data_IF_057239211960
#
_entry.id   IF_057239211960
#
_cell.length_a   1.000
_cell.length_b   1.000
_cell.length_c   1.000
_cell.angle_alpha   90.00
_cell.angle_beta   90.00
_cell.angle_gamma   90.00
#
_symmetry.space_group_name_H-M   'P 1'
#
loop_
_entity.id
_entity.type
_entity.pdbx_description
1 polymer ?
#
# COMPACT_ATOMS: atom_id res chain seq x y z
N UNK A 1 63.10 7.98 4.71
CA UNK A 1 63.50 6.81 5.73
C UNK A 1 61.69 6.66 5.80
N UNK A 2 61.26 5.41 5.47
CA UNK A 2 60.23 4.61 5.49
C UNK A 2 58.62 4.82 5.68
N UNK A 3 58.43 5.06 4.58
CA UNK A 3 56.89 5.03 4.42
C UNK A 3 55.64 4.17 5.35
N UNK A 4 54.95 4.61 5.70
CA UNK A 4 53.87 3.51 6.13
C UNK A 4 52.38 3.90 5.89
N UNK A 5 51.92 3.61 4.64
CA UNK A 5 50.78 3.16 4.20
C UNK A 5 49.67 3.00 5.31
N UNK A 6 48.57 3.21 5.90
CA UNK A 6 47.47 2.77 6.78
C UNK A 6 46.28 2.79 5.69
N UNK A 7 46.14 1.04 5.27
CA UNK A 7 44.85 1.24 4.42
C UNK A 7 43.91 0.77 5.39
N UNK A 8 42.99 1.97 5.21
CA UNK A 8 41.53 2.10 5.60
C UNK A 8 40.65 1.01 5.07
N UNK A 9 40.36 0.41 5.89
CA UNK A 9 39.12 -1.15 5.49
C UNK A 9 38.02 -0.38 5.80
N UNK A 10 36.98 -0.17 4.73
CA UNK A 10 35.77 0.18 4.66
C UNK A 10 34.96 -1.42 5.15
N UNK A 11 34.44 -1.82 6.25
CA UNK A 11 33.56 -2.33 6.42
C UNK A 11 32.35 -2.29 6.07
N UNK A 12 31.55 -2.71 5.08
CA UNK A 12 29.98 -3.15 4.61
C UNK A 12 29.42 -3.57 5.71
N UNK A 13 28.71 -3.02 7.11
CA UNK A 13 27.91 -3.70 7.45
C UNK A 13 26.38 -4.62 6.96
N UNK A 14 26.28 -5.94 5.89
CA UNK A 14 25.70 -6.12 5.71
C UNK A 14 24.75 -6.70 7.40
N UNK A 15 23.64 -5.68 7.55
CA UNK A 15 22.51 -6.07 8.69
C UNK A 15 21.98 -6.85 7.93
N UNK A 16 22.03 -8.33 8.31
CA UNK A 16 21.32 -9.58 8.05
C UNK A 16 19.94 -9.75 8.83
N UNK A 17 18.78 -9.31 8.83
CA UNK A 17 17.57 -9.43 9.62
C UNK A 17 17.92 -10.85 9.16
N UNK A 18 17.87 -11.53 10.93
CA UNK A 18 17.42 -13.23 11.38
C UNK A 18 16.20 -13.01 11.27
N UNK A 19 15.22 -13.40 11.00
CA UNK A 19 13.95 -13.80 11.11
C UNK A 19 14.35 -15.53 11.74
N UNK A 20 13.94 -15.33 12.80
CA UNK A 20 14.15 -16.61 13.69
C UNK A 20 12.72 -17.58 13.34
N UNK A 21 13.07 -18.00 12.57
CA UNK A 21 12.39 -19.10 11.95
C UNK A 21 12.65 -20.96 12.54
N UNK A 22 11.60 -21.51 13.08
CA UNK A 22 12.46 -22.77 13.73
C UNK A 22 12.62 -23.33 12.72
N UNK A 23 13.66 -24.20 13.37
CA UNK A 23 14.74 -25.51 12.63
C UNK A 23 13.76 -26.40 12.83
N UNK A 24 13.17 -26.87 11.47
CA UNK A 24 12.80 -28.32 11.02
C UNK A 24 13.91 -29.05 10.17
N UNK A 25 14.31 -29.70 11.53
CA UNK A 25 15.44 -30.69 10.99
C UNK A 25 14.58 -31.43 9.27
N UNK A 26 15.18 -31.18 8.44
CA UNK A 26 14.79 -32.10 7.30
C UNK A 26 15.34 -33.58 7.35
N UNK A 27 15.12 -34.32 7.99
CA UNK A 27 14.82 -35.80 7.33
C UNK A 27 14.71 -35.73 5.87
N UNK A 28 15.68 -35.98 5.56
CA UNK A 28 15.63 -36.15 3.95
C UNK A 28 14.67 -37.75 4.12
N UNK A 29 13.65 -37.37 3.46
CA UNK A 29 12.42 -37.96 3.12
C UNK A 29 12.60 -38.02 1.49
N UNK A 30 13.27 -39.72 1.22
CA UNK A 30 13.10 -39.55 -0.89
C UNK A 30 11.90 -39.14 -0.82
N UNK A 31 11.44 -38.26 -2.06
CA UNK A 31 10.59 -37.72 -2.76
C UNK A 31 10.45 -39.08 -3.64
N UNK A 32 9.24 -39.40 -3.77
CA UNK A 32 8.72 -40.58 -4.71
C UNK A 32 9.28 -40.30 -5.70
N UNK A 33 10.08 -40.40 -6.91
CA UNK A 33 10.66 -40.34 -7.84
C UNK A 33 9.63 -39.50 -8.87
N UNK A 34 10.59 -37.88 -9.16
CA UNK A 34 10.05 -36.95 -10.20
C UNK A 34 9.65 -37.73 -11.44
N UNK A 35 8.24 -38.35 -11.67
CA UNK A 35 8.32 -38.71 -13.32
C UNK A 35 8.87 -37.88 -14.17
N UNK A 36 10.29 -38.20 -14.85
CA UNK A 36 10.37 -37.11 -15.71
C UNK A 36 9.52 -37.01 -16.82
N UNK A 37 9.31 -35.28 -17.11
CA UNK A 37 8.17 -35.04 -17.87
C UNK A 37 8.50 -35.21 -19.01
N UNK A 38 8.30 -36.20 -20.44
CA UNK A 38 9.05 -36.43 -21.25
C UNK A 38 8.19 -34.87 -22.15
N UNK A 39 7.12 -34.97 -21.94
CA UNK A 39 6.85 -33.30 -22.75
C UNK A 39 5.79 -32.71 -21.74
N UNK A 40 6.23 -31.67 -22.25
CA UNK A 40 5.84 -30.15 -20.79
C UNK A 40 4.49 -29.97 -21.71
N UNK A 41 3.54 -29.63 -21.02
CA UNK A 41 2.00 -28.74 -21.51
C UNK A 41 2.16 -27.63 -20.15
N UNK A 42 2.43 -26.48 -20.75
CA UNK A 42 2.81 -25.32 -20.08
C UNK A 42 1.37 -24.26 -20.22
N UNK A 43 1.55 -23.90 -18.81
CA UNK A 43 0.27 -22.96 -18.18
C UNK A 43 1.05 -21.65 -17.99
N UNK A 44 -0.06 -20.39 -18.02
CA UNK A 44 0.49 -18.94 -17.00
C UNK A 44 -0.59 -19.26 -15.89
N UNK A 45 0.27 -19.08 -14.90
CA UNK A 45 -0.56 -18.62 -13.49
C UNK A 45 -0.15 -17.39 -12.92
N UNK A 46 -1.15 -17.01 -12.39
CA UNK A 46 -1.18 -15.29 -11.50
C UNK A 46 -1.84 -15.61 -10.29
N UNK A 47 -0.44 -15.43 -9.44
CA UNK A 47 -0.63 -15.09 -7.67
C UNK A 47 -0.30 -13.94 -7.74
N UNK A 48 -1.20 -12.91 -6.63
CA UNK A 48 -1.39 -11.93 -6.06
C UNK A 48 -0.94 -11.68 -4.74
N UNK A 49 0.24 -11.21 -4.47
CA UNK A 49 0.37 -11.05 -2.53
C UNK A 49 -0.02 -9.75 -2.21
N UNK A 50 0.04 -9.41 -1.54
CA UNK A 50 -0.54 -8.05 -0.15
C UNK A 50 1.05 -8.06 0.54
N UNK A 51 1.59 -6.61 0.23
CA UNK A 51 2.90 -6.27 1.06
C UNK A 51 2.45 -4.95 1.31
N UNK A 52 3.57 -4.21 2.57
CA UNK A 52 3.07 -3.41 3.12
C UNK A 52 4.37 -1.98 2.17
N UNK A 53 3.70 -0.83 1.45
CA UNK A 53 4.06 -0.49 0.79
C UNK A 53 3.88 1.30 1.57
N UNK A 54 5.26 1.52 2.01
CA UNK A 54 5.58 2.73 2.78
C UNK A 54 5.45 4.02 1.74
N UNK A 55 4.78 4.46 1.80
CA UNK A 55 3.70 5.87 0.90
C UNK A 55 4.07 7.17 1.70
N UNK A 56 4.54 8.29 0.91
CA UNK A 56 4.21 9.80 1.49
C UNK A 56 2.81 10.60 1.57
N UNK A 57 2.48 10.99 2.78
CA UNK A 57 1.53 12.09 2.29
C UNK A 57 1.39 13.21 2.78
N UNK A 58 1.21 14.23 2.30
CA UNK A 58 1.43 15.19 2.83
C UNK A 58 -0.01 15.87 4.17
N UNK A 59 0.47 16.17 5.20
CA UNK A 59 -0.32 16.40 6.30
C UNK A 59 0.07 17.74 6.59
N UNK A 60 -1.25 18.52 6.73
CA UNK A 60 -1.29 19.84 6.99
C UNK A 60 -1.54 19.89 9.02
N UNK A 61 -0.57 20.79 9.59
CA UNK A 61 -0.04 20.76 10.74
C UNK A 61 -1.55 22.18 11.44
N UNK A 62 -2.20 22.28 12.27
CA UNK A 62 -2.58 22.97 12.91
C UNK A 62 -2.11 24.46 13.37
N UNK A 63 -0.81 24.54 13.25
CA UNK A 63 0.04 26.02 12.65
C UNK A 63 0.51 26.35 11.65
N UNK A 64 -0.08 25.56 9.98
CA UNK A 64 -0.43 26.12 9.00
C UNK A 64 0.86 25.26 8.39
N UNK A 65 1.77 24.79 8.91
CA UNK A 65 2.71 24.33 8.12
C UNK A 65 2.78 22.73 7.77
N UNK A 66 3.35 21.94 6.97
CA UNK A 66 3.06 20.47 6.49
C UNK A 66 4.14 19.59 6.68
N UNK A 67 3.95 18.87 7.05
CA UNK A 67 4.47 17.59 7.27
C UNK A 67 4.55 16.32 6.27
N UNK A 68 5.38 15.39 6.31
CA UNK A 68 4.95 14.43 5.82
C UNK A 68 4.91 13.04 6.44
N UNK A 69 3.56 12.33 6.41
CA UNK A 69 3.05 11.16 7.05
C UNK A 69 3.46 9.99 5.96
N UNK A 70 4.31 9.16 6.57
CA UNK A 70 4.50 7.50 6.11
C UNK A 70 3.40 6.70 6.03
N UNK A 71 2.75 6.00 5.44
CA UNK A 71 1.50 5.03 5.62
C UNK A 71 1.59 4.50 4.62
N UNK A 72 1.01 2.75 5.18
CA UNK A 72 1.15 1.87 4.35
C UNK A 72 -0.61 1.85 4.10
N UNK A 73 -1.40 2.36 2.90
CA UNK A 73 -2.17 1.91 1.82
C UNK A 73 -2.99 0.77 1.64
N UNK A 74 -2.01 -0.46 2.00
CA UNK A 74 -3.00 -1.64 1.77
C UNK A 74 -3.34 -1.67 3.53
N UNK A 75 -2.67 -1.51 4.81
CA UNK A 75 -2.84 -2.20 6.12
C UNK A 75 -3.34 -0.79 6.89
N UNK A 76 -3.28 0.69 5.82
CA UNK A 76 -3.42 1.91 7.17
C UNK A 76 -2.50 2.13 8.12
N UNK A 77 -1.55 1.40 7.95
CA UNK A 77 0.22 2.08 9.37
C UNK A 77 0.06 2.97 9.16
N UNK A 78 0.53 3.74 9.98
CA UNK A 78 1.11 5.07 10.11
C UNK A 78 2.08 5.14 10.54
N UNK A 79 3.85 5.27 10.14
CA UNK A 79 4.88 5.16 10.48
C UNK A 79 4.81 6.11 11.68
N UNK A 80 5.40 5.59 13.06
CA UNK A 80 5.37 6.22 13.83
C UNK A 80 4.28 6.92 15.01
N UNK A 81 3.31 6.98 14.20
CA UNK A 81 1.69 7.15 14.84
C UNK A 81 0.68 6.55 14.85
N UNK A 82 -0.01 6.14 14.64
CA UNK A 82 -0.99 5.10 14.62
C UNK A 82 -1.84 4.28 13.77
N UNK A 83 -2.60 3.52 13.73
CA UNK A 83 -3.45 2.48 12.61
C UNK A 83 -4.84 2.85 12.12
N UNK A 84 -5.00 3.23 11.00
CA UNK A 84 -6.12 3.53 10.48
C UNK A 84 -6.90 2.52 10.01
N UNK A 85 -8.13 2.48 10.00
CA UNK A 85 -8.74 1.77 9.86
C UNK A 85 -9.55 1.61 8.06
N UNK A 86 -9.53 0.22 7.90
CA UNK A 86 -9.80 -0.23 6.17
C UNK A 86 -11.41 0.45 6.27
N UNK A 87 -11.79 1.13 5.30
CA UNK A 87 -13.17 1.16 4.71
C UNK A 87 -13.90 0.14 4.06
N UNK A 88 -14.75 -0.52 4.38
CA UNK A 88 -15.46 -1.50 3.49
C UNK A 88 -16.58 -1.31 2.87
N UNK A 89 -16.78 -1.81 1.25
CA UNK A 89 -17.97 -1.18 0.50
C UNK A 89 -17.24 0.16 -0.20
N UNK A 90 -16.10 0.66 -0.59
CA UNK A 90 -15.51 1.41 -1.33
C UNK A 90 -15.88 1.07 -2.94
N UNK A 91 -16.35 1.94 -3.81
CA UNK A 91 -16.05 1.71 -4.84
C UNK A 91 -15.68 3.18 -5.71
N UNK A 92 -15.31 2.96 -6.67
CA UNK A 92 -14.30 4.40 -7.31
C UNK A 92 -14.65 4.19 -9.10
N UNK A 93 -14.60 4.71 -9.97
CA UNK A 93 -14.01 4.68 -11.46
C UNK A 93 -12.71 3.92 -11.11
N UNK A 94 -11.87 3.99 -10.94
CA UNK A 94 -10.73 3.21 -10.79
C UNK A 94 -10.45 1.88 -10.04
N UNK A 95 -10.49 0.69 -10.34
CA UNK A 95 -10.37 -0.35 -9.84
C UNK A 95 -8.69 -0.16 -8.43
N UNK A 96 -8.36 -0.58 -7.78
CA UNK A 96 -7.71 -1.34 -6.75
C UNK A 96 -7.50 0.46 -5.71
N UNK A 97 -8.43 1.36 -5.64
CA UNK A 97 -8.08 2.29 -4.71
C UNK A 97 -8.60 1.66 -3.12
N UNK A 98 -7.99 2.24 -2.17
CA UNK A 98 -8.28 2.00 -0.81
C UNK A 98 -8.46 3.14 0.26
N UNK A 99 -9.78 2.94 0.88
CA UNK A 99 -9.47 4.46 1.71
C UNK A 99 -9.48 3.56 3.01
N UNK A 100 -8.84 4.65 3.98
CA UNK A 100 -8.57 4.53 5.21
C UNK A 100 -9.10 5.53 6.11
N UNK A 101 -9.76 5.37 7.35
CA UNK A 101 -9.77 6.47 8.00
C UNK A 101 -9.56 6.12 9.74
N UNK A 102 -9.32 7.21 10.33
CA UNK A 102 -9.25 7.18 11.68
C UNK A 102 -8.89 8.47 12.40
N UNK A 103 -7.57 8.38 13.39
CA UNK A 103 -7.16 9.71 14.27
C UNK A 103 -6.07 9.48 14.46
N UNK A 104 -5.42 10.67 14.12
CA UNK A 104 -3.94 10.76 14.25
C UNK A 104 -3.27 10.66 15.69
N UNK A 105 -2.31 10.57 16.53
CA UNK A 105 -1.87 10.70 17.51
C UNK A 105 -1.95 12.30 18.37
N UNK A 106 -2.22 13.61 17.52
CA UNK A 106 -2.39 14.44 17.78
C UNK A 106 -3.85 14.71 17.92
N UNK A 107 -4.74 14.01 17.63
CA UNK A 107 -6.17 13.57 17.87
C UNK A 107 -7.11 14.16 16.47
N UNK A 108 -6.30 14.69 15.49
CA UNK A 108 -6.75 14.80 14.05
C UNK A 108 -6.92 13.69 13.23
N UNK A 109 -8.93 13.99 12.56
CA UNK A 109 -9.52 13.07 11.90
C UNK A 109 -9.01 12.88 10.75
N UNK A 110 -8.42 12.21 9.92
CA UNK A 110 -8.05 12.13 8.95
C UNK A 110 -8.56 10.67 7.76
N UNK A 111 -8.85 10.89 6.15
CA UNK A 111 -9.07 9.81 5.71
C UNK A 111 -8.34 10.09 5.05
N UNK A 112 -7.65 8.63 4.59
CA UNK A 112 -6.45 8.36 3.02
C UNK A 112 -7.52 7.80 1.93
N UNK A 113 -7.56 7.92 0.42
CA UNK A 113 -7.58 7.54 -0.73
C UNK A 113 -6.08 7.48 -1.58
N UNK A 114 -5.87 5.93 -1.57
CA UNK A 114 -5.21 5.74 -2.53
C UNK A 114 -5.34 4.44 -3.70
N UNK A 115 -4.80 4.17 -4.85
CA UNK A 115 -4.55 3.25 -5.47
C UNK A 115 -3.39 2.58 -5.01
N UNK A 116 -3.56 1.57 -4.80
CA UNK A 116 -2.60 0.21 -4.15
C UNK A 116 -2.89 -0.74 -5.36
N UNK A 117 -1.53 -1.47 -5.45
CA UNK A 117 -1.81 -2.56 -6.34
C UNK A 117 -0.54 -3.70 -5.80
N UNK A 118 -1.02 -4.86 -5.19
CA UNK A 118 -0.33 -6.01 -4.96
C UNK A 118 1.07 -6.10 -5.53
N UNK A 119 1.43 -7.20 -5.17
CA UNK A 119 2.55 -8.01 -6.02
C UNK A 119 2.27 -8.69 -7.01
N UNK A 120 2.24 -8.75 -8.03
CA UNK A 120 1.77 -10.14 -9.16
C UNK A 120 2.80 -10.76 -9.38
N UNK A 121 3.01 -12.19 -9.20
CA UNK A 121 3.61 -12.94 -10.06
C UNK A 121 3.37 -13.87 -10.98
N UNK A 122 3.61 -13.56 -11.72
CA UNK A 122 3.16 -14.33 -13.14
C UNK A 122 4.21 -15.56 -13.49
N UNK A 123 3.59 -17.22 -13.54
CA UNK A 123 4.54 -17.61 -13.92
C UNK A 123 3.97 -19.19 -15.27
N UNK A 124 5.19 -19.32 -15.74
CA UNK A 124 4.25 -20.55 -16.88
C UNK A 124 5.04 -21.61 -15.89
N UNK A 125 4.32 -22.66 -15.64
CA UNK A 125 4.21 -24.10 -15.02
C UNK A 125 4.22 -25.02 -15.87
N UNK A 126 4.92 -26.24 -15.40
CA UNK A 126 3.89 -27.23 -16.13
C UNK A 126 3.18 -27.76 -15.68
N UNK A 127 1.88 -28.07 -16.43
CA UNK A 127 0.60 -28.83 -15.59
C UNK A 127 1.01 -30.22 -15.13
N UNK A 128 1.64 -30.86 -15.76
CA UNK A 128 2.11 -32.47 -15.53
C UNK A 128 2.69 -32.65 -14.29
N UNK A 129 4.22 -31.36 -14.20
CA UNK A 129 5.33 -32.12 -13.39
C UNK A 129 5.33 -30.47 -12.21
N UNK A 130 4.49 -29.57 -12.64
CA UNK A 130 4.73 -28.37 -11.54
C UNK A 130 6.12 -27.54 -12.18
N UNK A 131 7.01 -28.01 -12.95
CA UNK A 131 8.30 -27.09 -13.27
C UNK A 131 7.78 -25.87 -13.65
N UNK A 132 8.61 -25.05 -13.21
CA UNK A 132 8.64 -23.92 -13.50
C UNK A 132 9.68 -23.05 -14.81
N UNK A 133 9.24 -22.19 -15.76
CA UNK A 133 9.58 -22.17 -16.56
C UNK A 133 10.05 -21.01 -16.34
N UNK A 134 9.23 -20.11 -16.38
CA UNK A 134 9.87 -18.36 -16.17
C UNK A 134 8.93 -18.22 -14.93
N UNK A 135 9.21 -16.87 -14.05
CA UNK A 135 8.80 -16.58 -13.47
C UNK A 135 9.14 -14.86 -13.28
N UNK A 136 7.67 -13.93 -13.62
CA UNK A 136 8.01 -12.55 -13.81
C UNK A 136 7.51 -12.22 -11.72
N UNK A 137 8.29 -10.98 -11.71
CA UNK A 137 7.36 -10.55 -10.53
C UNK A 137 7.26 -9.12 -10.48
N UNK A 138 6.02 -8.41 -10.66
CA UNK A 138 5.74 -7.01 -10.30
C UNK A 138 5.46 -7.12 -9.14
N UNK A 139 6.22 -5.65 -8.45
CA UNK A 139 6.17 -5.81 -6.83
C UNK A 139 5.29 -4.59 -6.51
N UNK A 140 4.49 -5.00 -5.07
CA UNK A 140 3.94 -4.25 -4.72
C UNK A 140 3.71 -2.24 -4.98
N UNK A 141 2.91 -1.56 -5.40
CA UNK A 141 2.76 -0.45 -5.57
C UNK A 141 1.88 0.85 -5.43
N UNK A 142 2.08 2.00 -5.22
CA UNK A 142 1.11 2.80 -5.60
C UNK A 142 1.09 3.30 -6.93
N UNK A 143 0.00 3.62 -7.54
CA UNK A 143 -0.06 4.61 -9.02
C UNK A 143 0.62 5.80 -8.95
N UNK A 144 1.39 6.34 -10.04
CA UNK A 144 2.36 6.75 -9.68
C UNK A 144 1.76 8.21 -10.44
N UNK A 145 0.93 8.11 -11.08
CA UNK A 145 0.11 9.19 -12.67
C UNK A 145 -1.15 9.54 -11.51
N UNK A 146 -1.40 11.59 -12.16
CA UNK A 146 -2.82 12.08 -11.61
C UNK A 146 -3.92 11.59 -11.96
N UNK A 147 -4.67 11.57 -11.04
CA UNK A 147 -5.86 11.17 -11.39
C UNK A 147 -6.87 11.50 -10.80
N UNK A 148 -8.60 12.25 -11.60
CA UNK A 148 -9.30 12.41 -10.40
C UNK A 148 -10.47 11.34 -10.33
N UNK A 149 -10.11 11.00 -9.20
CA UNK A 149 -11.37 9.91 -8.71
C UNK A 149 -12.73 10.34 -8.14
N UNK A 150 -13.63 9.58 -9.08
CA UNK A 150 -14.92 9.15 -7.99
C UNK A 150 -15.04 8.55 -7.26
N UNK A 151 -15.22 9.00 -5.69
CA UNK A 151 -15.08 7.74 -4.88
C UNK A 151 -17.00 7.48 -3.91
N UNK A 152 -16.99 6.66 -4.10
CA UNK A 152 -17.93 6.37 -2.81
C UNK A 152 -17.74 5.23 -1.81
N UNK A 153 -18.53 5.52 -0.85
CA UNK A 153 -18.27 4.87 0.91
C UNK A 153 -19.87 4.86 1.56
N UNK A 154 -19.55 4.22 2.50
CA UNK A 154 -20.59 4.15 3.25
C UNK A 154 -20.87 5.66 3.92
N UNK A 155 -22.33 6.05 3.97
CA UNK A 155 -22.31 7.19 4.53
C UNK A 155 -21.51 7.79 5.74
N UNK A 156 -21.83 6.75 6.66
CA UNK A 156 -21.37 7.01 8.09
C UNK A 156 -19.99 7.63 7.86
N UNK A 157 -19.18 6.88 7.03
CA UNK A 157 -17.65 7.33 6.81
C UNK A 157 -17.23 8.85 7.02
N UNK A 158 -17.98 9.94 6.54
CA UNK A 158 -18.33 10.77 6.07
C UNK A 158 -18.60 11.96 6.99
N UNK A 159 -20.07 11.01 7.54
CA UNK A 159 -21.08 12.04 8.27
C UNK A 159 -20.87 12.48 8.86
N UNK A 160 -21.31 13.61 9.15
CA UNK A 160 -20.57 14.78 10.43
C UNK A 160 -19.18 15.14 10.20
N UNK A 161 -18.56 15.61 9.44
CA UNK A 161 -17.49 15.83 8.89
C UNK A 161 -17.49 16.85 7.32
N UNK A 162 -16.69 17.90 7.50
CA UNK A 162 -16.26 18.23 6.19
C UNK A 162 -15.37 17.67 5.71
N UNK A 163 -14.77 17.69 4.34
CA UNK A 163 -14.02 16.87 4.31
C UNK A 163 -12.78 17.98 3.35
N UNK A 164 -11.56 18.09 3.62
CA UNK A 164 -10.38 19.25 3.12
C UNK A 164 -9.09 18.03 2.65
N UNK A 165 -9.20 18.45 1.47
CA UNK A 165 -7.61 17.44 0.53
C UNK A 165 -6.85 18.93 0.59
N UNK A 166 -5.78 18.44 1.21
CA UNK A 166 -4.59 18.53 1.32
C UNK A 166 -3.44 18.50 -0.27
N UNK A 167 -3.38 20.05 -0.68
CA UNK A 167 -2.74 19.69 -1.77
C UNK A 167 -1.00 19.74 -1.22
N UNK A 168 0.04 19.49 -2.71
CA UNK A 168 1.27 18.94 -2.49
C UNK A 168 1.93 20.73 -1.89
N UNK A 169 1.35 21.78 -2.61
CA UNK A 169 1.88 22.97 -1.98
C UNK A 169 1.64 23.56 -0.62
N UNK A 170 0.96 22.34 0.09
CA UNK A 170 0.00 22.87 1.78
C UNK A 170 -0.89 23.66 1.73
N UNK A 171 -1.59 23.96 0.28
CA UNK A 171 -2.98 24.60 0.47
C UNK A 171 -4.23 23.36 0.81
N UNK A 172 -5.26 23.69 1.46
CA UNK A 172 -6.42 22.98 1.56
C UNK A 172 -7.92 23.50 0.54
N UNK A 173 -8.21 22.27 0.01
CA UNK A 173 -9.28 22.38 -1.04
C UNK A 173 -10.26 21.83 -0.25
N UNK A 174 -11.59 22.61 -0.28
CA UNK A 174 -12.83 21.55 0.54
C UNK A 174 -13.13 20.73 -0.70
N UNK A 175 -13.30 19.61 -0.60
CA UNK A 175 -13.98 18.00 -1.12
C UNK A 175 -16.05 18.32 -1.01
N UNK A 176 -16.41 18.36 -1.64
CA UNK A 176 -17.98 18.67 -2.41
C UNK A 176 -18.46 16.76 -1.72
N UNK A 177 -19.41 16.76 -0.69
CA UNK A 177 -19.95 15.39 -0.59
C UNK A 177 -20.98 15.61 -1.38
N UNK A 178 -21.75 14.36 -1.73
CA UNK A 178 -23.04 14.38 -2.16
C UNK A 178 -23.61 12.87 -1.01
N UNK A 179 -24.92 12.76 -0.65
CA UNK A 179 -25.37 11.64 0.11
C UNK A 179 -26.43 11.55 -0.66
N UNK A 180 -26.51 10.23 -1.28
CA UNK A 180 -27.68 9.02 -1.18
C UNK A 180 -28.30 8.01 -0.42
N UNK A 181 -29.56 9.07 0.68
CA UNK A 181 -29.74 8.36 2.09
C UNK A 181 -30.39 6.97 1.12
N UNK A 182 -31.08 6.95 0.35
CA UNK A 182 -31.78 5.52 0.12
C UNK A 182 -30.93 4.13 -0.20
N UNK A 183 -29.45 4.34 -0.64
CA UNK A 183 -28.33 3.90 -0.65
C UNK A 183 -27.55 3.69 0.54
N UNK A 184 -27.48 5.03 1.57
CA UNK A 184 -26.81 5.24 2.64
C UNK A 184 -24.95 4.83 2.31
N UNK A 185 -25.31 5.67 1.06
CA UNK A 185 -23.92 6.17 0.33
C UNK A 185 -23.71 7.60 0.24
N UNK A 186 -22.32 7.82 0.22
CA UNK A 186 -21.40 9.19 0.41
C UNK A 186 -20.90 9.29 -0.96
N UNK A 187 -20.68 10.51 -1.81
CA UNK A 187 -20.26 10.39 -3.09
C UNK A 187 -19.33 11.60 -2.91
N UNK A 188 -17.79 11.45 -3.92
CA UNK A 188 -17.20 12.64 -3.80
C UNK A 188 -16.46 12.51 -4.51
N UNK A 189 -15.28 13.78 -5.16
CA UNK A 189 -14.43 13.69 -6.23
C UNK A 189 -13.06 14.03 -5.83
N UNK A 190 -11.90 13.18 -6.02
CA UNK A 190 -10.44 13.90 -5.29
C UNK A 190 -9.92 13.94 -6.60
N UNK A 191 -8.60 15.03 -6.66
CA UNK A 191 -7.86 15.05 -7.56
C UNK A 191 -6.75 14.43 -6.27
N UNK A 192 -6.13 13.10 -7.03
CA UNK A 192 -5.32 12.06 -6.47
C UNK A 192 -3.91 12.50 -7.27
N UNK A 193 -2.76 13.47 -6.80
CA UNK A 193 -1.82 14.10 -7.49
C UNK A 193 -0.95 12.95 -7.59
N UNK A 194 -0.67 12.13 -6.58
CA UNK A 194 0.49 11.09 -6.63
C UNK A 194 0.06 9.86 -6.28
N UNK A 195 -1.08 9.57 -6.85
CA UNK A 195 -2.01 7.92 -6.11
C UNK A 195 -2.11 7.44 -4.83
N UNK A 196 -2.26 9.07 -4.09
CA UNK A 196 -2.15 8.65 -2.67
C UNK A 196 -2.71 10.26 -2.51
N UNK A 197 -3.60 10.28 -1.58
CA UNK A 197 -4.13 11.55 -0.87
C UNK A 197 -4.68 11.38 0.50
N UNK A 198 -3.88 12.36 1.33
CA UNK A 198 -4.83 12.50 2.66
C UNK A 198 -5.94 13.60 2.61
N UNK A 199 -6.98 13.31 3.43
CA UNK A 199 -7.80 14.45 3.77
C UNK A 199 -7.67 14.18 5.27
N UNK A 200 -7.79 16.09 5.95
CA UNK A 200 -8.36 15.75 7.18
C UNK A 200 -9.80 16.46 7.02
N UNK A 201 -10.63 15.63 7.91
CA UNK A 201 -12.02 15.41 8.35
C UNK A 201 -12.26 16.35 9.72
N UNK A 202 -13.07 17.49 9.26
CA UNK A 202 -13.36 18.31 10.31
C UNK A 202 -14.69 18.15 10.69
N UNK A 203 -14.95 18.17 12.12
CA UNK A 203 -16.38 17.92 11.96
C UNK A 203 -17.01 18.93 12.18
N UNK A 204 -18.33 18.92 11.57
CA UNK A 204 -19.36 19.99 11.44
C UNK A 204 -20.31 19.94 12.76
N UNK A 205 -20.70 21.54 13.20
CA UNK A 205 -20.92 21.71 14.26
C UNK A 205 -22.52 21.71 14.56
#
# INVERSE_FOLDING_TARGET
MKNRILKALASFGLSVCVLAGSSVVSMAEETPGKTECKEHTWKTTTEYKTECVETPFQHKLPDGTTETLTLCPECGKVKNNTQLTKVNGVFSNFSNLTVHTGTLKNGEQVMTAAFYYPTVIERIICEKCGTVKSEEVTPARVMAQPVIASIEVPANTVSGYSLMQINADGTETPVSVSYNTELNKAYFHLDVTTGAQLLRMVPTT
#
